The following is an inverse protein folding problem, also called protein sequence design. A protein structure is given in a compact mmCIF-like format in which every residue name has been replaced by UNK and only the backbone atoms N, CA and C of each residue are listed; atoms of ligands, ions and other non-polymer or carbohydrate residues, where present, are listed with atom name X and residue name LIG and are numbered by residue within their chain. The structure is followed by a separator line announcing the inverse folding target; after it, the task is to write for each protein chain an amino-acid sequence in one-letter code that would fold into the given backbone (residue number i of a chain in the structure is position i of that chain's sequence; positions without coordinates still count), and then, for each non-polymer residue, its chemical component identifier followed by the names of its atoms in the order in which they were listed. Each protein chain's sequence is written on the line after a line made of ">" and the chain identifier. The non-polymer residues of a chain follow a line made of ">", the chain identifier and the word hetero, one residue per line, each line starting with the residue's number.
data_IF_522431077519
#
_entry.id   IF_522431077519
#
_cell.length_a   1.000
_cell.length_b   1.000
_cell.length_c   1.000
_cell.angle_alpha   90.00
_cell.angle_beta   90.00
_cell.angle_gamma   90.00
#
_symmetry.space_group_name_H-M   'P 1'
#
loop_
_entity.id
_entity.type
_entity.pdbx_description
1 polymer ?
#
# COMPACT_ATOMS: atom_id res chain seq x y z
N UNK A 1 -9.47 26.24 -32.18
CA UNK A 1 -9.43 25.05 -33.38
C UNK A 1 -11.32 24.33 -32.90
N UNK A 2 -12.08 24.27 -33.93
CA UNK A 2 -13.52 23.50 -33.62
C UNK A 2 -13.11 22.27 -34.30
N UNK A 3 -12.38 21.37 -33.83
CA UNK A 3 -12.30 20.15 -34.31
C UNK A 3 -13.93 19.69 -33.95
N UNK A 4 -14.31 18.91 -34.87
CA UNK A 4 -15.79 17.67 -34.79
C UNK A 4 -15.25 16.66 -34.33
N UNK A 5 -15.91 16.33 -32.76
CA UNK A 5 -15.88 15.47 -31.57
C UNK A 5 -17.08 15.14 -31.77
N UNK A 6 -17.37 13.49 -32.10
CA UNK A 6 -18.25 13.00 -31.40
C UNK A 6 -18.07 11.48 -30.47
N UNK A 7 -18.72 12.04 -29.35
CA UNK A 7 -18.68 11.04 -27.82
C UNK A 7 -19.91 10.02 -28.05
N UNK A 8 -19.79 9.12 -27.97
CA UNK A 8 -20.76 8.13 -27.61
C UNK A 8 -20.20 6.89 -26.40
N UNK A 9 -20.97 7.11 -25.40
CA UNK A 9 -20.66 5.98 -24.16
C UNK A 9 -20.90 5.05 -24.14
N UNK A 10 -20.09 4.28 -23.64
CA UNK A 10 -20.00 2.55 -23.90
C UNK A 10 -20.34 2.12 -22.75
N UNK A 11 -20.33 0.76 -22.56
CA UNK A 11 -20.30 0.08 -21.00
C UNK A 11 -18.77 0.12 -20.09
N UNK A 12 -19.08 0.17 -19.06
CA UNK A 12 -17.77 0.09 -18.32
C UNK A 12 -17.35 1.20 -18.02
N UNK A 13 -18.12 2.27 -17.70
CA UNK A 13 -16.86 3.87 -18.02
C UNK A 13 -16.45 4.03 -18.99
N UNK A 14 -16.21 3.74 -20.07
CA UNK A 14 -15.50 4.22 -21.45
C UNK A 14 -16.73 5.03 -21.86
N UNK A 15 -16.01 6.26 -22.82
CA UNK A 15 -16.26 6.77 -23.74
C UNK A 15 -15.44 7.13 -25.19
N UNK A 16 -15.90 6.77 -26.15
CA UNK A 16 -15.32 6.45 -27.40
C UNK A 16 -15.75 8.08 -27.94
N UNK A 17 -14.25 8.41 -27.99
CA UNK A 17 -13.89 9.96 -28.67
C UNK A 17 -14.01 10.14 -30.00
N UNK A 18 -14.61 10.52 -31.28
CA UNK A 18 -14.18 10.37 -32.16
C UNK A 18 -13.68 11.70 -32.77
N UNK A 19 -12.78 12.40 -33.46
CA UNK A 19 -12.11 13.10 -33.74
C UNK A 19 -11.96 13.29 -35.07
N UNK A 20 -12.29 14.79 -35.46
CA UNK A 20 -12.24 14.60 -37.36
C UNK A 20 -11.77 15.62 -37.50
N UNK A 21 -10.44 15.91 -37.88
CA UNK A 21 -9.49 17.44 -38.17
C UNK A 21 -9.69 17.52 -39.76
N UNK A 22 -10.05 18.85 -40.09
CA UNK A 22 -9.77 19.02 -41.50
C UNK A 22 -8.64 18.95 -42.01
N UNK A 23 -8.34 18.91 -43.61
CA UNK A 23 -7.15 18.91 -43.96
C UNK A 23 -6.15 19.96 -43.46
N UNK A 24 -6.90 21.21 -43.36
CA UNK A 24 -6.00 22.29 -42.61
C UNK A 24 -5.78 22.31 -41.74
N UNK A 25 -6.38 22.23 -40.80
CA UNK A 25 -5.99 21.90 -39.38
C UNK A 25 -5.20 21.00 -39.08
N UNK A 26 -4.99 19.70 -39.90
CA UNK A 26 -4.17 18.71 -39.62
C UNK A 26 -2.94 19.06 -40.29
N UNK A 27 -2.72 19.78 -41.13
CA UNK A 27 -1.72 20.70 -42.04
C UNK A 27 -0.55 21.34 -40.92
N UNK A 28 -1.33 22.41 -39.89
CA UNK A 28 -0.29 22.69 -38.87
C UNK A 28 0.53 21.45 -38.07
N UNK A 29 -0.32 20.56 -37.85
CA UNK A 29 0.34 19.29 -37.22
C UNK A 29 1.82 18.75 -37.90
N UNK A 30 1.48 18.71 -39.11
CA UNK A 30 2.56 18.04 -40.00
C UNK A 30 3.60 19.34 -40.56
N UNK A 31 2.97 20.80 -40.12
CA UNK A 31 4.36 21.60 -39.61
C UNK A 31 5.24 21.11 -39.34
N UNK A 32 4.89 21.17 -38.00
CA UNK A 32 4.96 21.31 -36.83
C UNK A 32 6.15 19.62 -36.14
N UNK A 33 5.65 18.55 -37.27
CA UNK A 33 5.98 17.45 -36.96
C UNK A 33 7.09 17.41 -37.39
N UNK A 34 7.32 18.38 -39.04
CA UNK A 34 8.91 18.84 -39.77
C UNK A 34 10.00 19.63 -39.30
N UNK A 35 9.23 20.53 -38.09
CA UNK A 35 10.22 21.07 -37.77
C UNK A 35 10.70 20.04 -36.37
N UNK A 36 10.04 19.23 -35.86
CA UNK A 36 10.61 18.61 -34.72
C UNK A 36 11.51 17.83 -35.40
N UNK A 37 11.30 16.96 -36.41
CA UNK A 37 12.21 15.64 -37.19
C UNK A 37 13.26 16.49 -37.57
N UNK A 38 13.21 17.89 -37.78
CA UNK A 38 14.64 18.37 -38.45
C UNK A 38 15.94 18.54 -37.73
N UNK A 39 15.66 18.17 -36.36
CA UNK A 39 16.69 17.75 -35.08
C UNK A 39 17.45 16.48 -35.42
N UNK A 40 16.42 15.65 -36.15
CA UNK A 40 17.24 14.04 -36.14
C UNK A 40 17.49 13.57 -37.73
N UNK A 41 17.39 14.72 -38.56
CA UNK A 41 17.72 14.19 -39.88
C UNK A 41 19.28 15.51 -40.24
N UNK A 42 19.97 14.40 -41.00
CA UNK A 42 20.76 14.64 -41.46
C UNK A 42 20.83 15.23 -42.71
N UNK A 43 20.75 16.65 -43.21
CA UNK A 43 20.73 17.32 -44.82
C UNK A 43 22.20 17.91 -45.31
N UNK A 44 22.85 16.89 -46.40
CA UNK A 44 24.05 17.29 -46.51
C UNK A 44 24.00 19.06 -46.69
N UNK A 45 25.42 19.71 -46.31
CA UNK A 45 25.24 21.09 -46.42
C UNK A 45 24.81 21.77 -45.56
N UNK A 46 23.99 21.03 -44.47
CA UNK A 46 23.36 21.99 -43.46
C UNK A 46 23.79 21.64 -41.84
N UNK A 47 24.06 22.11 -41.17
CA UNK A 47 23.67 21.91 -39.87
C UNK A 47 22.41 20.94 -39.26
N UNK A 48 22.67 20.13 -38.74
CA UNK A 48 21.34 19.66 -37.64
C UNK A 48 20.78 20.24 -37.18
N UNK A 49 19.30 20.48 -37.51
CA UNK A 49 17.98 21.60 -37.14
C UNK A 49 17.95 22.86 -38.12
N UNK A 50 19.03 22.90 -39.22
CA UNK A 50 18.82 24.25 -39.85
C UNK A 50 18.84 24.38 -41.11
N UNK A 51 18.16 22.95 -41.68
CA UNK A 51 18.33 22.66 -43.05
C UNK A 51 16.58 23.22 -43.51
N UNK A 52 16.29 23.67 -44.69
CA UNK A 52 15.02 24.16 -44.88
C UNK A 52 14.05 22.87 -44.92
N UNK A 53 12.59 23.21 -44.55
CA UNK A 53 11.34 22.25 -44.55
C UNK A 53 11.24 21.68 -45.61
N UNK A 54 11.46 22.04 -46.95
CA UNK A 54 11.12 21.28 -48.17
C UNK A 54 12.22 20.07 -47.95
N UNK A 55 13.62 20.30 -47.33
CA UNK A 55 14.79 19.66 -47.78
C UNK A 55 14.63 18.02 -46.80
N UNK A 56 14.05 18.65 -46.05
CA UNK A 56 13.88 17.32 -44.40
C UNK A 56 12.60 16.59 -44.82
N UNK A 57 11.69 17.26 -45.52
CA UNK A 57 10.61 16.63 -45.72
C UNK A 57 10.91 15.43 -47.09
N UNK A 58 11.69 16.05 -47.86
CA UNK A 58 12.31 14.40 -49.34
C UNK A 58 13.17 13.75 -48.73
N UNK A 59 14.17 14.17 -47.36
CA UNK A 59 14.91 13.22 -46.68
C UNK A 59 13.81 12.13 -45.56
N UNK A 60 12.57 12.35 -45.69
CA UNK A 60 12.00 11.58 -44.60
C UNK A 60 11.07 10.66 -45.49
N UNK A 61 11.15 9.65 -44.65
CA UNK A 61 10.08 8.64 -45.27
C UNK A 61 8.68 9.08 -44.98
N UNK A 62 7.94 9.22 -46.19
CA UNK A 62 6.86 9.68 -46.14
C UNK A 62 5.52 9.55 -45.14
N UNK A 63 5.70 8.19 -44.17
CA UNK A 63 5.25 7.42 -43.28
C UNK A 63 5.62 7.94 -42.09
N UNK A 64 6.73 7.75 -41.80
CA UNK A 64 7.76 8.28 -40.78
C UNK A 64 6.73 9.70 -40.02
N UNK A 65 6.82 11.03 -41.34
CA UNK A 65 6.54 12.14 -41.60
C UNK A 65 5.15 12.36 -40.55
N UNK A 66 4.24 11.22 -41.33
CA UNK A 66 2.86 11.25 -41.30
C UNK A 66 2.41 10.19 -39.63
N UNK A 67 3.24 9.47 -39.55
CA UNK A 67 3.23 8.75 -37.84
C UNK A 67 3.43 10.49 -36.93
N UNK A 68 5.00 11.09 -37.22
CA UNK A 68 5.04 11.96 -36.75
C UNK A 68 3.61 13.23 -36.45
N UNK A 69 3.47 13.90 -37.01
CA UNK A 69 1.95 14.41 -37.45
C UNK A 69 0.75 14.21 -36.47
N UNK A 70 0.79 12.22 -37.16
CA UNK A 70 -0.61 11.93 -36.00
C UNK A 70 -0.45 11.78 -34.94
N UNK A 71 0.66 11.49 -34.25
CA UNK A 71 1.00 11.51 -32.74
C UNK A 71 0.85 12.69 -32.29
N UNK A 72 1.04 13.85 -33.22
CA UNK A 72 1.36 15.29 -32.24
C UNK A 72 -0.31 15.87 -32.51
N UNK A 73 -0.86 15.44 -33.37
CA UNK A 73 -2.51 15.81 -33.84
C UNK A 73 -3.54 15.50 -32.53
N UNK A 74 -2.91 13.74 -32.09
CA UNK A 74 -3.72 13.07 -31.44
C UNK A 74 -3.47 13.44 -29.63
N UNK A 75 -2.27 13.98 -29.22
CA UNK A 75 -1.77 14.19 -28.37
C UNK A 75 -2.29 15.43 -27.80
N UNK A 76 -2.18 16.70 -28.54
CA UNK A 76 -2.83 17.90 -28.56
C UNK A 76 -4.41 18.40 -28.88
N UNK A 77 -5.42 17.21 -29.66
CA UNK A 77 -6.21 17.79 -29.98
C UNK A 77 -7.26 16.43 -28.68
N UNK A 78 -6.57 15.79 -28.34
CA UNK A 78 -6.98 15.05 -27.07
C UNK A 78 -6.89 15.77 -25.86
N UNK A 79 -6.01 16.43 -25.85
CA UNK A 79 -5.59 16.73 -24.20
C UNK A 79 -6.36 17.91 -24.31
N UNK A 80 -6.72 19.06 -25.26
CA UNK A 80 -7.22 20.54 -25.58
C UNK A 80 -9.13 19.65 -24.83
N UNK A 81 -9.52 19.04 -25.34
CA UNK A 81 -10.64 18.54 -25.51
C UNK A 81 -11.15 18.02 -24.25
N UNK A 82 -9.98 16.98 -23.90
CA UNK A 82 -10.28 16.39 -22.20
C UNK A 82 -10.20 17.94 -21.30
N UNK A 83 -9.36 18.60 -21.58
CA UNK A 83 -9.52 19.67 -20.36
C UNK A 83 -10.64 20.79 -20.44
N UNK A 84 -11.08 20.97 -21.56
CA UNK A 84 -12.21 21.54 -22.01
C UNK A 84 -13.58 21.28 -21.39
N UNK A 85 -13.91 20.10 -21.72
CA UNK A 85 -14.89 19.05 -21.23
C UNK A 85 -15.03 18.47 -19.72
N UNK A 86 -13.71 19.17 -19.51
CA UNK A 86 -13.89 18.95 -17.72
C UNK A 86 -13.72 17.01 -17.18
N UNK A 87 -13.22 16.41 -18.10
CA UNK A 87 -12.91 14.94 -18.75
C UNK A 87 -12.07 14.52 -17.60
N UNK A 88 -12.49 13.55 -17.20
CA UNK A 88 -11.39 13.08 -15.78
C UNK A 88 -10.97 11.74 -16.50
N UNK A 89 -9.53 11.58 -17.22
CA UNK A 89 -9.61 9.78 -17.64
C UNK A 89 -8.80 9.34 -16.90
N UNK A 90 -9.43 7.61 -16.73
CA UNK A 90 -8.09 6.64 -15.71
C UNK A 90 -7.41 6.26 -16.75
N UNK A 91 -6.15 6.14 -16.48
CA UNK A 91 -5.51 5.69 -17.18
C UNK A 91 -4.89 6.30 -18.81
N UNK A 92 -4.10 5.59 -19.91
CA UNK A 92 -4.18 6.32 -21.03
C UNK A 92 -5.45 5.60 -22.02
N UNK A 93 -5.78 6.81 -22.85
CA UNK A 93 -5.94 6.37 -24.20
C UNK A 93 -5.93 5.23 -25.19
N UNK A 94 -6.51 4.20 -25.56
CA UNK A 94 -6.44 3.46 -26.63
C UNK A 94 -7.29 4.14 -28.22
N UNK A 95 -5.92 4.49 -28.45
CA UNK A 95 -6.20 5.05 -29.75
C UNK A 95 -6.05 4.65 -31.18
N UNK A 96 -6.67 4.76 -31.85
CA UNK A 96 -7.08 4.20 -33.30
C UNK A 96 -7.00 5.20 -33.97
N UNK A 97 -5.86 5.40 -35.13
CA UNK A 97 -6.61 6.20 -36.40
C UNK A 97 -7.10 5.49 -37.11
N UNK A 98 -8.14 6.16 -37.72
CA UNK A 98 -8.45 6.00 -38.94
C UNK A 98 -8.70 6.31 -40.55
N UNK A 99 -7.76 7.29 -40.21
CA UNK A 99 -7.34 8.27 -41.46
C UNK A 99 -6.04 9.18 -41.41
N UNK A 100 -5.55 8.56 -42.42
CA UNK A 100 -4.43 9.53 -42.08
C UNK A 100 -3.55 9.70 -43.74
N UNK A 101 -3.61 10.66 -44.52
CA UNK A 101 -3.38 11.08 -45.42
C UNK A 101 -2.44 12.90 -45.91
N UNK A 102 -1.71 12.86 -46.39
CA UNK A 102 -1.01 14.24 -46.84
C UNK A 102 -2.17 15.05 -47.37
N UNK A 103 -2.49 16.18 -47.00
CA UNK A 103 -3.42 17.00 -47.80
C UNK A 103 -4.90 16.33 -47.57
N UNK A 104 -5.08 15.59 -46.82
CA UNK A 104 -6.08 15.04 -46.61
C UNK A 104 -7.00 15.25 -44.73
N UNK A 105 -8.15 15.32 -44.48
CA UNK A 105 -8.73 14.87 -43.22
C UNK A 105 -7.72 13.69 -42.86
N UNK A 106 -7.52 14.04 -41.23
CA UNK A 106 -6.93 13.55 -40.03
C UNK A 106 -8.35 12.53 -39.31
N UNK A 107 -8.22 11.55 -39.09
CA UNK A 107 -9.27 11.08 -38.08
C UNK A 107 -8.86 9.51 -37.40
N UNK A 108 -9.23 10.01 -35.99
CA UNK A 108 -8.85 9.07 -34.98
C UNK A 108 -9.98 8.36 -34.22
N UNK A 109 -9.83 7.46 -33.32
CA UNK A 109 -10.51 7.48 -31.88
C UNK A 109 -9.87 7.10 -30.62
N UNK A 110 -10.32 7.87 -29.96
CA UNK A 110 -9.91 7.70 -28.50
C UNK A 110 -10.85 6.98 -27.45
N UNK A 111 -10.47 5.46 -26.94
CA UNK A 111 -11.23 5.08 -25.90
C UNK A 111 -11.13 5.30 -24.60
N UNK A 112 -11.51 6.05 -23.97
CA UNK A 112 -11.03 6.30 -22.42
C UNK A 112 -12.08 5.84 -21.60
N UNK A 113 -11.36 5.38 -20.25
CA UNK A 113 -12.35 5.17 -19.08
C UNK A 113 -12.22 6.51 -18.13
N UNK A 114 -13.35 6.57 -17.81
CA UNK A 114 -13.38 8.08 -16.72
C UNK A 114 -14.16 7.13 -15.89
N UNK A 115 -14.46 7.84 -14.45
CA UNK A 115 -14.54 8.03 -13.44
C UNK A 115 -16.18 7.38 -13.41
N UNK A 116 -16.53 6.36 -12.73
CA UNK A 116 -18.00 5.98 -12.94
C UNK A 116 -18.68 6.78 -11.69
N UNK A 117 -19.87 7.28 -12.42
CA UNK A 117 -20.80 7.99 -11.53
C UNK A 117 -21.40 7.05 -10.37
N UNK A 118 -21.25 7.71 -9.12
CA UNK A 118 -21.55 6.71 -7.91
C UNK A 118 -23.03 7.38 -7.28
N UNK A 119 -23.80 6.31 -7.24
CA UNK A 119 -25.26 6.33 -7.17
C UNK A 119 -25.12 5.80 -5.04
N UNK A 120 -24.87 6.78 -4.47
CA UNK A 120 -24.48 6.63 -3.28
C UNK A 120 -26.53 5.83 -1.96
N UNK A 121 -27.02 5.49 -1.29
CA UNK A 121 -27.56 5.43 -0.76
C UNK A 121 -27.82 6.18 0.85
N UNK A 122 -29.15 6.57 1.48
CA UNK A 122 -28.93 7.27 2.55
C UNK A 122 -27.66 7.20 3.71
N UNK A 123 -26.77 7.41 3.14
CA UNK A 123 -25.36 7.35 3.97
C UNK A 123 -25.65 8.76 5.41
N UNK A 124 -26.19 9.42 5.43
CA UNK A 124 -26.60 9.88 6.64
C UNK A 124 -27.27 8.60 8.01
N UNK A 125 -27.87 8.10 7.18
CA UNK A 125 -28.99 6.78 8.30
C UNK A 125 -28.07 5.74 8.29
N UNK A 126 -26.99 5.76 7.81
CA UNK A 126 -26.25 4.70 7.66
C UNK A 126 -25.12 5.02 8.62
N UNK A 127 -24.33 6.25 8.71
CA UNK A 127 -23.46 7.16 10.05
C UNK A 127 -23.98 7.01 11.17
N UNK A 128 -25.43 7.59 11.40
CA UNK A 128 -26.21 7.57 12.49
C UNK A 128 -26.50 6.05 13.18
N UNK A 129 -26.56 5.27 12.63
CA UNK A 129 -26.73 3.80 12.79
C UNK A 129 -25.47 2.79 12.85
N UNK A 130 -24.29 3.41 12.91
CA UNK A 130 -23.02 2.74 13.07
C UNK A 130 -22.50 3.49 14.60
N UNK A 131 -22.88 2.64 15.90
CA UNK A 131 -22.52 3.25 17.04
C UNK A 131 -20.95 2.52 17.29
N UNK A 132 -20.48 4.14 18.22
CA UNK A 132 -19.07 3.71 18.93
C UNK A 132 -19.16 2.74 20.54
N UNK A 133 -18.27 2.36 20.28
CA UNK A 133 -18.29 1.60 21.82
C UNK A 133 -17.61 2.19 22.49
N UNK A 134 -17.67 2.49 23.52
CA UNK A 134 -17.74 2.86 24.72
C UNK A 134 -16.19 2.09 24.97
N UNK A 135 -15.12 2.97 25.57
CA UNK A 135 -13.57 2.91 25.71
C UNK A 135 -13.47 2.59 27.05
N UNK A 136 -12.99 1.53 27.38
CA UNK A 136 -12.05 1.68 28.77
C UNK A 136 -10.55 1.07 28.76
N UNK A 137 -10.11 1.50 29.88
CA UNK A 137 -8.60 0.68 30.40
C UNK A 137 -8.78 0.26 31.62
N UNK A 138 -8.72 -1.41 31.51
CA UNK A 138 -8.69 -1.83 32.66
C UNK A 138 -7.04 -2.24 33.26
N UNK A 139 -7.75 -2.20 34.37
CA UNK A 139 -6.23 -2.61 35.52
C UNK A 139 -5.38 -3.53 34.99
N UNK A 140 -6.22 -4.58 34.69
CA UNK A 140 -5.20 -5.67 34.29
C UNK A 140 -4.48 -5.77 32.60
N UNK A 141 -4.78 -4.84 31.90
CA UNK A 141 -4.43 -4.10 30.81
C UNK A 141 -2.87 -3.05 30.75
N UNK A 142 -3.08 -2.33 31.61
CA UNK A 142 -1.93 -1.95 32.47
C UNK A 142 -0.79 -2.53 33.22
N UNK A 143 -1.48 -3.57 33.95
CA UNK A 143 -0.29 -4.62 34.54
C UNK A 143 0.41 -5.24 33.45
N UNK A 144 -0.65 -5.89 32.19
CA UNK A 144 -0.28 -6.87 31.16
C UNK A 144 0.99 -6.03 30.62
N UNK A 145 0.49 -4.42 29.98
CA UNK A 145 2.02 -3.64 29.34
C UNK A 145 3.04 -3.50 30.56
N UNK A 146 3.33 -3.29 31.52
CA UNK A 146 4.11 -2.98 33.04
C UNK A 146 4.66 -4.57 32.85
N UNK A 147 4.63 -5.68 32.70
CA UNK A 147 4.53 -7.05 32.87
C UNK A 147 5.52 -7.02 31.64
N UNK A 148 5.20 -7.09 30.30
CA UNK A 148 5.36 -6.93 29.19
C UNK A 148 6.95 -6.37 29.24
N UNK A 149 7.32 -4.71 29.72
CA UNK A 149 7.82 -4.18 29.53
C UNK A 149 8.80 -4.45 30.89
N UNK A 150 8.41 -5.10 31.93
CA UNK A 150 9.75 -5.58 32.84
C UNK A 150 10.57 -7.13 32.27
N UNK A 151 9.75 -7.67 31.37
CA UNK A 151 10.32 -8.78 30.71
C UNK A 151 11.62 -8.65 30.04
N UNK A 152 11.12 -7.19 28.77
CA UNK A 152 12.04 -6.58 28.41
C UNK A 152 13.34 -5.65 28.86
N UNK A 153 13.64 -5.72 30.25
CA UNK A 153 14.22 -5.38 30.85
C UNK A 153 15.09 -6.50 32.21
N UNK A 154 14.65 -7.87 31.76
CA UNK A 154 15.13 -8.88 32.21
C UNK A 154 16.91 -9.31 32.01
N UNK A 155 17.28 -9.17 33.20
CA UNK A 155 18.50 -9.68 33.03
C UNK A 155 18.57 -11.18 32.92
N UNK A 156 19.74 -11.56 32.47
CA UNK A 156 19.99 -12.93 32.26
C UNK A 156 21.13 -13.52 32.34
N UNK A 157 20.75 -14.75 33.33
CA UNK A 157 22.46 -14.97 34.08
C UNK A 157 22.71 -16.79 33.89
N UNK A 158 23.43 -17.08 33.37
CA UNK A 158 23.93 -18.08 32.99
C UNK A 158 24.11 -19.16 34.33
N UNK A 159 23.92 -20.41 33.96
CA UNK A 159 24.15 -21.44 34.93
C UNK A 159 24.43 -22.77 34.61
N UNK A 160 24.63 -23.65 35.42
CA UNK A 160 24.60 -25.08 35.18
C UNK A 160 23.70 -26.01 36.18
N UNK A 161 22.77 -25.29 36.58
CA UNK A 161 21.31 -26.29 37.34
C UNK A 161 21.05 -26.57 36.05
N UNK A 162 20.22 -27.88 36.31
CA UNK A 162 18.76 -28.25 34.89
C UNK A 162 18.32 -27.09 35.12
N UNK A 163 17.67 -27.36 33.96
CA UNK A 163 16.48 -25.94 33.27
C UNK A 163 15.47 -26.22 34.02
N UNK A 164 14.68 -24.98 34.48
CA UNK A 164 13.69 -25.26 34.82
C UNK A 164 12.66 -24.12 34.72
N UNK A 165 11.22 -23.88 34.97
CA UNK A 165 10.06 -23.18 34.16
C UNK A 165 10.58 -21.49 34.37
N UNK A 166 10.48 -20.91 33.70
CA UNK A 166 10.78 -19.31 33.21
C UNK A 166 12.39 -19.45 33.35
N UNK A 167 13.64 -20.16 32.87
CA UNK A 167 14.39 -20.00 32.23
C UNK A 167 14.50 -19.70 30.56
N UNK A 168 15.55 -18.76 30.80
CA UNK A 168 15.83 -18.46 29.27
C UNK A 168 16.95 -19.76 28.71
N UNK A 169 16.50 -20.05 28.01
CA UNK A 169 17.12 -20.99 27.03
C UNK A 169 17.54 -21.23 25.78
N UNK A 170 18.35 -21.30 25.26
CA UNK A 170 19.49 -21.47 24.24
C UNK A 170 19.79 -22.82 23.49
N UNK A 171 18.96 -23.63 22.64
CA UNK A 171 19.03 -24.44 22.08
C UNK A 171 19.12 -25.04 20.89
N UNK A 172 19.61 -26.02 20.26
CA UNK A 172 19.65 -26.25 18.73
C UNK A 172 19.09 -27.98 18.86
N UNK A 173 18.18 -27.73 17.39
CA UNK A 173 17.12 -28.97 17.53
C UNK A 173 17.15 -29.59 15.87
N UNK A 174 16.62 -30.61 15.64
CA UNK A 174 16.39 -30.86 14.42
C UNK A 174 15.28 -32.01 14.75
N UNK A 175 14.32 -31.84 13.42
CA UNK A 175 13.37 -32.40 13.25
C UNK A 175 13.04 -32.87 11.57
N UNK A 176 12.86 -33.92 11.41
CA UNK A 176 12.55 -34.31 9.88
C UNK A 176 11.32 -33.99 9.36
N UNK A 177 10.52 -33.88 9.60
CA UNK A 177 8.98 -32.67 9.58
C UNK A 177 8.79 -31.69 9.64
N UNK A 178 9.71 -30.68 10.22
CA UNK A 178 10.08 -29.12 10.18
C UNK A 178 10.93 -28.42 8.96
N UNK A 179 12.07 -29.09 9.20
CA UNK A 179 13.37 -28.46 8.75
C UNK A 179 14.27 -29.68 7.83
N UNK A 180 13.77 -30.72 7.78
CA UNK A 180 14.49 -32.15 6.65
C UNK A 180 15.37 -32.45 7.10
N UNK A 181 15.59 -32.61 8.65
CA UNK A 181 16.29 -33.11 9.67
C UNK A 181 17.66 -31.89 9.47
N UNK A 182 17.45 -30.75 9.12
CA UNK A 182 18.58 -29.96 9.20
C UNK A 182 18.79 -29.31 11.08
N UNK A 183 19.62 -29.32 11.63
CA UNK A 183 19.93 -28.82 12.69
C UNK A 183 19.68 -27.06 12.54
N UNK A 184 18.68 -26.33 13.56
CA UNK A 184 18.21 -24.96 13.88
C UNK A 184 18.14 -24.67 15.39
N UNK A 185 19.00 -23.04 15.15
CA UNK A 185 18.89 -23.09 16.55
C UNK A 185 17.37 -22.01 17.40
N UNK A 186 17.54 -22.46 18.07
CA UNK A 186 16.06 -21.10 18.92
C UNK A 186 16.46 -21.01 20.27
N UNK A 187 15.70 -20.03 20.82
CA UNK A 187 15.98 -19.74 22.10
C UNK A 187 14.18 -18.96 22.59
N UNK A 188 14.01 -19.59 23.56
CA UNK A 188 12.89 -19.02 24.33
C UNK A 188 13.33 -19.17 25.59
N UNK A 189 12.11 -18.87 26.64
CA UNK A 189 11.59 -18.70 27.74
C UNK A 189 10.82 -19.79 28.20
N UNK A 190 10.98 -20.96 29.14
CA UNK A 190 10.40 -22.04 29.23
C UNK A 190 9.19 -21.84 29.92
N UNK A 191 7.91 -22.23 29.13
CA UNK A 191 6.38 -22.37 30.17
C UNK A 191 5.89 -21.01 29.48
N UNK A 192 6.37 -20.52 28.76
CA UNK A 192 5.69 -19.13 28.36
C UNK A 192 5.08 -19.56 26.87
N UNK A 193 5.25 -20.56 26.33
CA UNK A 193 4.34 -21.21 24.96
C UNK A 193 5.71 -20.10 23.69
N UNK A 194 6.64 -20.44 24.19
CA UNK A 194 8.07 -20.18 22.64
C UNK A 194 7.86 -21.17 21.78
N UNK A 195 7.13 -22.52 22.32
CA UNK A 195 7.67 -23.60 21.97
C UNK A 195 6.48 -24.58 21.90
N UNK A 196 6.20 -25.33 21.12
CA UNK A 196 4.90 -26.28 21.34
C UNK A 196 5.21 -27.19 23.31
N UNK A 197 4.30 -26.68 23.94
CA UNK A 197 3.81 -27.33 25.27
C UNK A 197 4.73 -28.64 25.51
N UNK A 198 4.53 -29.91 24.96
CA UNK A 198 5.21 -30.62 25.34
C UNK A 198 6.37 -31.25 24.78
N UNK A 199 7.12 -30.41 23.86
CA UNK A 199 8.52 -30.03 23.51
C UNK A 199 9.15 -29.14 24.77
N UNK A 200 8.28 -28.26 25.45
CA UNK A 200 9.41 -27.57 26.53
C UNK A 200 9.07 -28.15 27.70
N UNK A 201 8.33 -29.25 28.13
CA UNK A 201 8.31 -30.35 29.10
C UNK A 201 9.34 -30.87 29.23
N UNK A 202 9.75 -31.20 27.73
CA UNK A 202 10.85 -32.41 27.61
C UNK A 202 12.61 -31.52 27.72
N UNK A 203 12.18 -30.32 27.75
CA UNK A 203 13.69 -29.58 28.03
C UNK A 203 13.66 -29.23 29.67
N UNK A 204 12.60 -29.34 30.56
CA UNK A 204 12.79 -29.24 31.60
C UNK A 204 13.65 -30.19 32.15
N UNK A 205 14.88 -29.92 33.04
CA UNK A 205 15.46 -30.86 34.07
C UNK A 205 16.51 -30.57 33.03
N UNK A 206 16.97 -30.91 31.67
CA UNK A 206 17.92 -30.98 30.77
C UNK A 206 19.24 -29.55 31.43
N UNK A 207 20.44 -30.47 31.41
CA UNK A 207 21.63 -28.98 31.24
C UNK A 207 22.06 -28.38 30.05
N UNK A 208 22.90 -27.29 30.38
CA UNK A 208 23.90 -27.04 29.47
C UNK A 208 24.49 -28.17 28.81
N UNK A 209 24.58 -28.39 27.54
CA UNK A 209 25.36 -29.40 26.89
C UNK A 209 24.93 -30.76 26.27
N UNK A 210 23.87 -30.58 27.50
CA UNK A 210 22.51 -32.44 27.31
C UNK A 210 22.19 -32.76 25.76
N UNK A 211 22.11 -33.44 25.49
CA UNK A 211 20.99 -33.63 23.99
C UNK A 211 20.12 -34.72 24.97
N UNK A 212 18.46 -35.00 24.08
CA UNK A 212 17.97 -35.63 24.17
C UNK A 212 16.81 -35.87 23.35
N UNK A 213 16.36 -36.92 22.72
CA UNK A 213 15.84 -37.16 21.96
C UNK A 213 14.50 -37.61 22.25
N UNK A 214 13.40 -37.09 21.51
CA UNK A 214 12.31 -37.14 22.26
C UNK A 214 11.18 -37.24 20.88
N UNK A 215 9.89 -37.51 20.91
CA UNK A 215 8.15 -37.69 20.29
C UNK A 215 7.49 -36.40 21.05
N UNK A 216 6.89 -35.85 20.03
CA UNK A 216 6.07 -34.73 20.74
C UNK A 216 4.97 -34.78 19.56
N UNK A 217 3.83 -34.69 20.04
CA UNK A 217 2.52 -34.46 18.73
C UNK A 217 2.40 -32.79 18.31
N UNK A 218 2.37 -32.49 17.48
CA UNK A 218 1.91 -31.39 16.89
C UNK A 218 -0.09 -30.84 17.28
N UNK A 219 0.10 -29.59 18.15
CA UNK A 219 -1.59 -29.48 18.44
C UNK A 219 -2.30 -29.76 17.24
N UNK A 220 -3.44 -29.42 16.99
CA UNK A 220 -4.29 -29.86 16.07
C UNK A 220 -4.55 -28.32 15.82
N UNK A 221 -4.37 -27.55 16.20
CA UNK A 221 -4.39 -26.13 15.51
C UNK A 221 -2.86 -25.25 15.17
N UNK A 222 -2.09 -26.37 14.64
CA UNK A 222 -0.94 -25.59 14.16
C UNK A 222 -1.05 -24.84 12.98
N UNK A 223 -0.20 -24.07 12.23
CA UNK A 223 -0.50 -22.90 11.58
C UNK A 223 0.25 -23.79 10.46
N UNK A 224 0.81 -24.78 10.44
CA UNK A 224 1.30 -25.82 9.29
C UNK A 224 0.15 -26.97 9.32
N UNK A 225 -0.85 -26.67 8.20
CA UNK A 225 -2.13 -28.12 8.35
C UNK A 225 -1.45 -29.27 8.18
N UNK A 226 -0.54 -29.17 7.55
CA UNK A 226 0.12 -30.70 6.95
C UNK A 226 0.98 -31.23 8.29
N UNK A 227 0.95 -30.75 9.32
CA UNK A 227 1.79 -31.17 10.54
C UNK A 227 0.47 -31.18 11.62
N UNK A 228 -0.49 -30.61 12.06
CA UNK A 228 -1.35 -30.38 12.60
C UNK A 228 -1.52 -32.41 12.85
N UNK A 229 -1.85 -32.30 14.62
CA UNK A 229 -2.19 -33.92 15.20
C UNK A 229 -1.08 -34.58 14.64
N UNK A 230 -0.03 -34.62 14.34
CA UNK A 230 1.07 -35.55 13.90
C UNK A 230 1.99 -35.71 15.19
N UNK A 231 2.52 -36.80 14.95
CA UNK A 231 3.92 -37.14 15.94
C UNK A 231 5.26 -36.67 15.23
N UNK A 232 5.86 -36.08 15.76
CA UNK A 232 7.19 -35.73 15.38
C UNK A 232 8.60 -36.11 16.56
N UNK A 233 9.66 -36.69 16.00
CA UNK A 233 10.47 -37.29 16.64
C UNK A 233 11.80 -35.81 16.63
N UNK A 234 12.05 -34.93 17.36
CA UNK A 234 12.88 -33.95 17.67
C UNK A 234 14.34 -34.94 18.55
N UNK A 235 15.54 -33.74 17.81
CA UNK A 235 16.63 -34.22 18.93
C UNK A 235 16.90 -32.64 19.09
N UNK A 236 16.94 -32.84 20.13
CA UNK A 236 17.13 -31.03 20.95
C UNK A 236 18.70 -31.21 21.38
N UNK A 237 19.49 -30.31 21.28
CA UNK A 237 21.26 -30.06 22.32
C UNK A 237 20.38 -28.91 23.08
N UNK A 238 20.47 -28.90 24.56
CA UNK A 238 20.37 -27.75 25.17
C UNK A 238 21.73 -26.42 25.32
N UNK A 239 22.04 -25.77 24.74
CA UNK A 239 23.47 -24.94 24.10
C UNK A 239 23.53 -24.05 25.48
N UNK A 240 22.68 -23.59 25.95
CA UNK A 240 22.47 -23.04 27.56
C UNK A 240 21.25 -22.03 28.09
N UNK A 241 21.55 -22.70 29.51
CA UNK A 241 20.33 -22.30 30.23
C UNK A 241 20.99 -20.96 31.36
N UNK A 242 19.68 -19.58 31.27
CA UNK A 242 20.18 -18.46 31.60
C UNK A 242 18.69 -18.20 32.63
N UNK A 243 18.94 -17.86 34.08
CA UNK A 243 17.76 -17.55 34.82
C UNK A 243 17.47 -16.38 34.46
N UNK A 244 16.18 -16.44 34.31
CA UNK A 244 15.91 -14.79 34.37
C UNK A 244 15.44 -13.95 35.10
N UNK A 245 16.20 -12.65 35.34
CA UNK A 245 15.99 -12.63 36.61
C UNK A 245 15.06 -10.74 36.43
N UNK A 246 14.13 -10.72 36.72
CA UNK A 246 12.64 -9.82 36.39
C UNK A 246 13.11 -8.57 37.54
N UNK A 247 13.70 -7.05 37.02
CA UNK A 247 13.72 -6.02 37.81
C UNK A 247 12.23 -5.63 38.59
N UNK A 248 12.66 -4.95 40.10
CA UNK A 248 11.60 -5.41 40.79
C UNK A 248 10.74 -3.86 40.16
N UNK A 249 9.10 -3.96 40.18
CA UNK A 249 8.57 -2.55 39.22
C UNK A 249 7.97 -2.07 40.52
N UNK A 250 8.86 -0.85 40.77
CA UNK A 250 9.26 0.14 41.56
C UNK A 250 9.40 1.54 41.19
N UNK A 251 9.91 2.89 42.23
CA UNK A 251 9.82 4.18 40.83
C UNK A 251 11.45 4.02 40.72
N UNK A 252 12.12 2.91 40.68
CA UNK A 252 13.19 2.71 40.08
C UNK A 252 13.36 2.46 38.49
N UNK A 253 12.28 1.38 38.59
CA UNK A 253 12.10 0.63 37.21
C UNK A 253 11.03 1.98 36.48
N UNK A 254 10.37 2.86 37.25
CA UNK A 254 9.92 3.72 36.09
C UNK A 254 10.96 4.95 35.58
N UNK A 255 11.52 5.20 36.72
CA UNK A 255 13.02 6.26 35.94
C UNK A 255 13.66 5.27 34.94
N UNK A 256 14.08 4.16 34.78
CA UNK A 256 14.74 3.63 34.01
C UNK A 256 14.18 3.52 32.40
N UNK A 257 12.96 3.21 32.62
CA UNK A 257 11.76 3.08 31.36
C UNK A 257 11.94 4.98 30.86
N UNK A 258 11.71 5.82 31.47
CA UNK A 258 11.70 6.85 30.80
C UNK A 258 11.74 7.65 31.92
N UNK A 259 11.66 9.28 31.61
CA UNK A 259 11.81 10.51 32.90
C UNK A 259 10.15 10.44 33.36
N UNK A 260 9.94 9.53 33.82
CA UNK A 260 8.77 9.81 35.51
C UNK A 260 9.41 9.64 36.71
N UNK A 261 8.45 9.93 37.49
CA UNK A 261 9.45 10.41 39.12
C UNK A 261 8.58 9.30 39.61
N UNK A 262 7.66 8.70 39.79
CA UNK A 262 7.28 7.51 40.42
C UNK A 262 6.52 6.52 39.26
N UNK A 263 6.62 5.21 39.83
CA UNK A 263 5.47 4.21 39.39
C UNK A 263 4.16 4.71 39.14
N UNK A 264 3.38 5.64 39.81
CA UNK A 264 2.09 6.30 39.82
C UNK A 264 2.01 7.17 38.72
N UNK A 265 3.07 7.84 38.47
CA UNK A 265 3.35 8.37 37.07
C UNK A 265 3.43 7.88 35.81
N UNK A 266 3.66 7.03 36.20
CA UNK A 266 4.63 6.16 34.90
C UNK A 266 2.74 5.09 34.43
N UNK A 267 2.30 4.54 35.38
CA UNK A 267 0.90 4.06 35.39
C UNK A 267 0.11 4.82 34.51
N UNK A 268 -0.04 5.83 35.31
CA UNK A 268 -0.84 6.71 35.08
C UNK A 268 -0.67 7.40 33.07
N UNK A 269 0.67 7.68 32.38
CA UNK A 269 1.06 7.50 31.57
C UNK A 269 0.60 6.24 30.48
N UNK A 270 0.51 5.36 31.40
CA UNK A 270 0.58 3.94 30.43
C UNK A 270 -1.23 3.95 30.16
N UNK A 271 -2.25 4.09 31.43
CA UNK A 271 -3.82 4.26 31.29
C UNK A 271 -4.10 5.32 30.07
N UNK A 272 -3.46 6.88 29.86
CA UNK A 272 -3.79 7.31 28.95
C UNK A 272 -3.09 7.19 27.35
N UNK A 273 -1.59 6.57 27.26
CA UNK A 273 -2.00 5.95 26.03
C UNK A 273 -2.37 4.86 25.60
N UNK A 274 -2.69 3.59 26.22
CA UNK A 274 -3.60 2.89 26.35
C UNK A 274 -5.42 3.40 25.53
N UNK A 275 -5.93 4.05 26.48
CA UNK A 275 -6.94 4.74 26.11
C UNK A 275 -7.21 5.64 25.04
N UNK A 276 -5.88 6.34 24.51
CA UNK A 276 -5.42 7.43 23.34
C UNK A 276 -5.25 5.82 22.06
N UNK A 277 -4.57 5.11 21.79
CA UNK A 277 -4.89 3.69 21.15
C UNK A 277 -5.82 2.95 21.22
N UNK A 278 -6.46 2.72 21.80
CA UNK A 278 -8.12 2.13 21.95
C UNK A 278 -9.36 2.98 21.09
N UNK A 279 -9.04 4.50 21.43
CA UNK A 279 -9.50 5.30 21.05
C UNK A 279 -9.66 5.80 19.26
N UNK A 280 -8.49 5.71 19.14
CA UNK A 280 -8.09 5.83 17.68
C UNK A 280 -8.02 4.54 16.92
N UNK A 281 -7.93 3.57 17.55
CA UNK A 281 -8.63 1.89 16.82
C UNK A 281 -9.85 2.17 16.55
N UNK A 282 -10.98 2.36 17.67
CA UNK A 282 -12.78 2.70 17.51
C UNK A 282 -12.86 3.47 16.65
N UNK A 283 -12.17 4.48 16.88
CA UNK A 283 -12.14 5.59 15.65
C UNK A 283 -12.19 5.06 13.52
N UNK A 284 -11.02 4.12 13.87
CA UNK A 284 -10.43 3.22 12.52
C UNK A 284 -11.80 2.58 12.34
N UNK A 285 -11.81 1.68 13.54
CA UNK A 285 -13.19 0.67 12.97
C UNK A 285 -14.34 0.96 12.54
N UNK A 286 -14.55 2.17 13.43
CA UNK A 286 -16.37 2.87 13.08
C UNK A 286 -16.30 3.69 11.58
N UNK A 287 -15.04 4.43 11.21
CA UNK A 287 -14.92 4.53 9.84
C UNK A 287 -14.92 3.58 8.64
N UNK A 288 -14.48 2.24 9.45
CA UNK A 288 -14.54 1.18 8.40
C UNK A 288 -15.60 0.63 8.18
N UNK A 289 -16.23 0.32 9.16
CA UNK A 289 -18.06 0.00 9.04
C UNK A 289 -18.77 0.69 8.29
N UNK A 290 -18.86 2.07 8.77
CA UNK A 290 -19.23 3.21 7.78
C UNK A 290 -19.50 3.06 6.47
N UNK A 291 -17.92 3.04 5.99
CA UNK A 291 -17.38 3.00 4.14
C UNK A 291 -17.66 1.65 4.05
N UNK A 292 -18.04 0.16 4.57
CA UNK A 292 -18.44 -0.67 4.19
C UNK A 292 -20.12 -0.79 3.88
N UNK A 293 -20.75 -0.27 4.93
CA UNK A 293 -22.09 -0.16 4.72
C UNK A 293 -22.45 0.67 3.81
N UNK A 294 -21.92 2.04 3.22
CA UNK A 294 -22.45 2.33 2.22
C UNK A 294 -21.57 1.95 1.10
N UNK A 295 -20.46 1.45 0.87
CA UNK A 295 -20.50 0.42 -0.26
C UNK A 295 -20.95 -0.98 -0.50
N UNK A 296 -21.76 -1.68 0.07
CA UNK A 296 -22.30 -2.25 -0.10
C UNK A 296 -24.00 -2.14 -0.53
N UNK A 297 -24.09 -0.55 -0.49
CA UNK A 297 -25.35 0.10 -0.81
C UNK A 297 -25.08 0.80 -2.14
N UNK A 298 -24.17 1.49 -2.17
CA UNK A 298 -23.80 1.90 -3.47
C UNK A 298 -23.43 0.90 -4.63
N UNK A 299 -24.22 1.82 -5.81
CA UNK A 299 -24.87 1.50 -7.34
C UNK A 299 -23.59 2.22 -8.12
N UNK A 300 -22.66 1.32 -8.54
CA UNK A 300 -22.05 1.57 -10.08
C UNK A 300 -20.71 0.90 -10.77
N UNK A 301 -20.63 0.54 -11.70
CA UNK A 301 -19.77 -0.01 -12.51
C UNK A 301 -18.34 0.17 -12.10
N UNK A 302 -17.23 -0.73 -11.43
CA UNK A 302 -16.04 -0.58 -11.37
C UNK A 302 -15.10 -0.99 -12.84
N UNK A 303 -14.71 0.36 -13.37
CA UNK A 303 -13.88 -0.32 -14.81
C UNK A 303 -13.07 -0.88 -13.93
N UNK A 304 -12.72 -2.20 -15.34
CA UNK A 304 -11.64 -3.03 -15.29
C UNK A 304 -10.20 -2.30 -15.21
N UNK A 305 -10.03 -1.12 -16.10
CA UNK A 305 -8.87 -0.27 -15.99
C UNK A 305 -8.27 0.24 -14.77
N UNK A 306 -9.11 0.51 -13.76
CA UNK A 306 -8.75 1.34 -12.52
C UNK A 306 -8.54 0.06 -11.70
N UNK A 307 -9.31 -1.24 -12.20
CA UNK A 307 -9.25 -2.53 -11.15
C UNK A 307 -7.72 -2.96 -11.35
N UNK A 308 -7.34 -3.09 -12.53
CA UNK A 308 -6.30 -3.37 -13.16
C UNK A 308 -4.97 -2.71 -12.48
N UNK A 309 -4.77 -1.15 -12.43
CA UNK A 309 -4.27 0.12 -12.37
C UNK A 309 -3.73 -0.10 -10.87
N UNK A 310 -4.61 -0.52 -10.21
CA UNK A 310 -4.60 -0.47 -8.29
C UNK A 310 -4.11 -2.01 -7.82
N UNK A 311 -4.07 -3.05 -8.92
CA UNK A 311 -3.62 -4.30 -8.63
C UNK A 311 -2.16 -3.95 -9.06
N UNK A 312 -1.68 -3.59 -9.90
CA UNK A 312 -0.44 -3.13 -10.15
C UNK A 312 0.15 -2.42 -9.18
N UNK A 313 -0.56 -1.23 -8.84
CA UNK A 313 0.27 -0.35 -7.41
C UNK A 313 0.22 -1.51 -6.00
N UNK A 314 -0.47 -2.25 -6.07
CA UNK A 314 -0.83 -3.05 -5.39
C UNK A 314 0.71 -4.03 -4.79
N UNK A 315 1.15 -4.39 -5.82
CA UNK A 315 2.38 -5.12 -6.85
C UNK A 315 3.46 -4.49 -6.55
N UNK A 316 3.54 -3.43 -6.99
CA UNK A 316 4.92 -2.70 -6.72
C UNK A 316 4.95 -2.08 -5.69
N UNK A 317 3.76 -1.85 -4.82
CA UNK A 317 3.99 -1.45 -3.05
C UNK A 317 4.76 -3.13 -2.21
N UNK A 318 4.03 -4.21 -2.59
CA UNK A 318 4.89 -5.55 -2.20
C UNK A 318 6.02 -5.20 -2.38
N UNK A 319 6.59 -5.49 -3.77
CA UNK A 319 8.06 -5.12 -4.54
C UNK A 319 8.89 -4.74 -3.79
N UNK A 320 8.58 -3.29 -3.35
CA UNK A 320 9.42 -2.10 -2.42
C UNK A 320 9.40 -2.64 -1.14
N UNK A 321 8.23 -3.28 -0.24
CA UNK A 321 8.54 -3.89 1.13
C UNK A 321 9.89 -5.23 1.56
N UNK A 322 9.45 -5.68 -0.02
CA UNK A 322 10.50 -6.77 0.19
C UNK A 322 11.77 -6.40 -0.10
N UNK A 323 12.52 -5.75 -0.88
CA UNK A 323 13.26 -4.97 -1.55
C UNK A 323 13.97 -4.21 0.30
N UNK A 324 12.89 -3.60 0.32
CA UNK A 324 13.52 -2.78 1.89
C UNK A 324 13.12 -3.69 3.29
N UNK A 325 12.82 -4.45 2.93
CA UNK A 325 12.19 -4.89 4.65
C UNK A 325 13.32 -6.08 5.04
N UNK A 326 13.22 -7.05 4.03
CA UNK A 326 13.44 -8.21 3.95
C UNK A 326 15.13 -8.43 2.98
N UNK A 327 15.57 -7.86 2.10
CA UNK A 327 16.99 -7.57 1.34
C UNK A 327 17.02 -8.46 0.69
N UNK A 328 15.56 -8.71 -0.52
CA UNK A 328 15.83 -10.12 -1.00
C UNK A 328 15.25 -9.56 -2.27
N UNK A 329 16.01 -10.08 -3.60
CA UNK A 329 15.24 -9.29 -4.60
C UNK A 329 13.48 -10.34 -4.81
N UNK A 330 12.85 -9.84 -5.90
CA UNK A 330 11.66 -10.07 -5.62
C UNK A 330 11.61 -11.13 -6.35
N UNK A 331 11.96 -11.57 -7.65
CA UNK A 331 12.18 -13.29 -8.31
C UNK A 331 13.03 -13.67 -7.14
N UNK A 332 13.57 -13.91 -5.93
CA UNK A 332 14.24 -14.78 -5.34
C UNK A 332 12.95 -15.23 -4.46
N UNK A 333 11.89 -13.73 -3.61
CA UNK A 333 10.70 -13.66 -3.20
C UNK A 333 9.91 -14.98 -3.82
N UNK A 334 9.48 -14.62 -5.41
CA UNK A 334 8.76 -15.60 -5.96
C UNK A 334 9.08 -16.55 -5.41
N UNK A 335 10.31 -16.94 -6.07
CA UNK A 335 10.59 -18.74 -6.56
C UNK A 335 10.59 -18.95 -4.97
N UNK A 336 10.90 -18.69 -3.43
CA UNK A 336 10.98 -19.18 -2.72
C UNK A 336 9.26 -19.82 -2.12
N UNK A 337 8.48 -18.84 -2.66
CA UNK A 337 6.71 -19.01 -2.60
C UNK A 337 6.23 -19.87 -3.70
N UNK A 338 6.94 -20.50 -5.29
CA UNK A 338 6.66 -20.88 -6.20
C UNK A 338 5.34 -20.02 -6.62
N UNK A 339 5.70 -18.86 -6.59
CA UNK A 339 4.28 -18.36 -7.56
C UNK A 339 4.81 -17.49 -8.57
N UNK A 340 4.01 -17.32 -9.60
CA UNK A 340 4.42 -15.73 -10.66
C UNK A 340 3.59 -14.59 -10.20
N UNK A 341 4.41 -13.59 -10.47
CA UNK A 341 4.25 -12.24 -10.31
C UNK A 341 2.63 -11.96 -10.70
N UNK A 342 2.19 -12.44 -11.85
CA UNK A 342 0.48 -12.25 -12.42
C UNK A 342 -0.13 -13.50 -11.47
N UNK A 343 0.09 -14.60 -10.76
CA UNK A 343 -0.56 -14.90 -9.46
C UNK A 343 -1.01 -14.67 -8.45
N UNK A 344 0.12 -13.47 -8.24
CA UNK A 344 0.49 -12.37 -6.82
C UNK A 344 -0.35 -11.51 -7.03
N UNK A 345 -0.32 -10.95 -8.16
CA UNK A 345 -1.45 -9.70 -9.19
C UNK A 345 -2.65 -9.81 -9.19
N UNK A 346 -3.01 -11.44 -9.35
CA UNK A 346 -4.76 -11.81 -9.34
C UNK A 346 -4.91 -11.54 -7.83
N UNK A 347 -4.21 -12.50 -6.54
CA UNK A 347 -4.58 -12.14 -5.35
C UNK A 347 -4.78 -11.30 -4.66
N UNK A 348 -4.69 -9.80 -5.39
CA UNK A 348 -4.97 -8.58 -5.24
C UNK A 348 -6.47 -7.92 -5.77
N UNK A 349 -7.56 -8.52 -6.22
CA UNK A 349 -8.23 -8.08 -7.27
C UNK A 349 -9.05 -7.43 -6.32
N UNK A 350 -9.80 -8.82 -4.81
CA UNK A 350 -10.81 -8.45 -3.88
C UNK A 350 -10.13 -7.17 -3.23
N UNK A 351 -9.28 -6.77 -3.07
CA UNK A 351 -8.55 -5.76 -2.06
C UNK A 351 -8.33 -4.88 -2.94
N UNK A 352 -7.99 -4.72 -4.23
CA UNK A 352 -8.17 -3.33 -5.59
C UNK A 352 -9.92 -2.78 -5.61
N UNK A 353 -10.46 -4.03 -5.53
CA UNK A 353 -11.89 -3.27 -5.60
C UNK A 353 -12.42 -2.75 -4.46
N UNK A 354 -12.07 -3.37 -3.12
CA UNK A 354 -12.85 -2.78 -2.06
C UNK A 354 -12.08 -1.00 -1.93
N UNK A 355 -10.20 -1.08 -1.82
CA UNK A 355 -9.95 0.03 -2.52
C UNK A 355 -10.56 1.23 -3.02
N UNK A 356 -10.43 0.64 -4.56
CA UNK A 356 -11.46 1.58 -5.21
C UNK A 356 -12.82 1.87 -5.06
N UNK A 357 -13.97 1.12 -4.57
CA UNK A 357 -15.42 1.19 -3.57
C UNK A 357 -14.72 2.75 -2.55
N UNK A 358 -14.12 2.10 -2.07
CA UNK A 358 -13.97 3.48 -0.84
C UNK A 358 -13.58 4.57 -1.46
N UNK A 359 -12.96 4.17 -2.36
CA UNK A 359 -12.23 5.98 -2.96
C UNK A 359 -13.26 6.78 -3.50
N UNK A 360 -13.79 5.97 -4.72
CA UNK A 360 -15.38 6.35 -5.13
C UNK A 360 -16.14 6.79 -4.66
N UNK A 361 -16.77 6.77 -3.44
CA UNK A 361 -17.42 7.32 -2.40
C UNK A 361 -16.85 7.87 -1.82
N UNK A 362 -15.81 7.93 -0.83
CA UNK A 362 -15.31 9.37 -0.33
C UNK A 362 -15.37 10.33 -1.73
N UNK A 363 -14.71 10.61 -2.80
CA UNK A 363 -14.61 11.01 -3.77
C UNK A 363 -16.13 11.58 -3.70
N UNK A 364 -17.25 11.08 -4.30
CA UNK A 364 -18.38 11.51 -4.22
C UNK A 364 -19.39 11.96 -2.92
N UNK A 365 -18.71 11.69 -2.24
CA UNK A 365 -19.31 12.13 -0.97
C UNK A 365 -18.99 13.84 -0.43
N UNK A 366 -17.69 13.67 -0.65
CA UNK A 366 -16.79 15.57 -0.85
C UNK A 366 -17.35 16.14 -1.95
N UNK A 367 -17.77 15.21 -2.56
CA UNK A 367 -18.66 16.31 -4.36
C UNK A 367 -20.17 16.98 -3.08
N UNK A 368 -20.62 16.12 -2.68
CA UNK A 368 -22.18 16.32 -2.26
C UNK A 368 -22.01 17.15 -1.24
N UNK A 369 -21.23 16.91 -0.42
CA UNK A 369 -20.97 17.62 1.19
C UNK A 369 -19.99 19.03 0.64
N UNK A 370 -20.14 19.08 -0.28
CA UNK A 370 -18.77 20.55 -1.15
C UNK A 370 -17.54 20.79 0.27
N UNK A 371 -16.77 19.29 0.61
CA UNK A 371 -15.73 19.38 1.05
C UNK A 371 -14.32 20.07 0.10
N UNK A 372 -13.96 20.95 0.66
CA UNK A 372 -13.19 22.11 0.00
C UNK A 372 -11.63 22.23 0.65
N UNK A 373 -10.22 21.76 0.56
CA UNK A 373 -8.94 21.77 1.00
C UNK A 373 -8.85 23.52 1.03
N UNK A 374 -8.42 24.22 1.44
CA UNK A 374 -7.71 25.34 1.51
C UNK A 374 -6.25 25.46 1.66
N UNK A 375 -5.36 25.95 0.56
CA UNK A 375 -4.26 26.11 1.01
C UNK A 375 -3.46 26.37 2.09
N UNK A 376 -4.02 27.04 3.30
CA UNK A 376 -3.75 27.24 4.44
C UNK A 376 -3.62 25.86 5.10
N UNK A 377 -4.81 25.26 5.40
CA UNK A 377 -4.99 23.90 6.17
C UNK A 377 -3.85 22.76 5.08
N UNK A 378 -3.61 22.92 3.59
CA UNK A 378 -2.62 22.26 3.19
C UNK A 378 -0.94 22.40 3.61
N UNK A 379 -0.63 23.82 4.02
CA UNK A 379 0.72 24.45 4.20
C UNK A 379 0.92 23.95 5.61
N UNK A 380 -0.48 24.33 6.39
CA UNK A 380 0.04 23.27 7.88
C UNK A 380 0.35 21.96 7.89
N UNK A 381 -0.61 20.89 7.30
CA UNK A 381 -0.30 19.72 7.23
C UNK A 381 1.12 19.49 6.39
N UNK A 382 1.60 20.02 5.33
CA UNK A 382 2.85 20.01 4.69
C UNK A 382 3.95 20.38 5.41
N UNK A 383 4.17 21.38 6.22
CA UNK A 383 4.95 21.40 7.28
C UNK A 383 4.79 20.45 8.35
N UNK A 384 4.01 19.77 8.66
CA UNK A 384 4.06 18.51 9.41
C UNK A 384 4.43 17.43 8.96
N UNK A 385 4.14 16.73 7.68
CA UNK A 385 4.77 16.17 6.68
C UNK A 385 6.26 16.20 6.96
N UNK A 386 6.70 17.30 6.25
CA UNK A 386 7.99 17.40 5.94
C UNK A 386 8.80 17.47 6.86
N UNK A 387 8.69 17.55 8.08
CA UNK A 387 9.43 16.97 9.53
C UNK A 387 10.07 15.91 9.60
N UNK A 388 8.91 14.90 8.67
CA UNK A 388 9.28 13.37 9.64
C UNK A 388 10.35 13.22 8.30
N UNK A 389 10.78 13.92 7.06
CA UNK A 389 11.53 12.94 6.32
C UNK A 389 13.07 13.77 6.47
N UNK A 390 13.68 12.69 6.22
CA UNK A 390 15.47 13.49 6.16
C UNK A 390 15.48 14.65 4.87
N UNK A 391 16.62 15.22 4.72
CA UNK A 391 16.94 15.91 3.40
C UNK A 391 17.30 15.28 2.59
N UNK A 392 17.76 14.38 2.28
CA UNK A 392 18.40 13.22 1.62
C UNK A 392 16.83 12.64 1.18
N UNK A 393 15.84 12.10 1.97
CA UNK A 393 14.82 11.84 1.59
C UNK A 393 13.55 13.06 0.55
N UNK A 394 13.64 13.98 1.47
CA UNK A 394 12.97 15.46 0.61
C UNK A 394 13.48 15.88 -0.76
N UNK A 395 14.97 15.69 -0.96
CA UNK A 395 15.68 15.46 -2.14
C UNK A 395 14.95 14.74 -3.27
N UNK A 396 14.44 13.45 -2.67
CA UNK A 396 13.94 12.30 -4.02
C UNK A 396 12.32 12.36 -3.88
N UNK A 397 11.73 12.76 -3.29
CA UNK A 397 10.05 12.94 -3.31
C UNK A 397 9.76 14.25 -4.57
N UNK A 398 8.90 14.33 -5.25
CA UNK A 398 8.24 15.16 -5.99
C UNK A 398 7.43 15.83 -4.91
N UNK A 399 7.46 17.50 -4.88
CA UNK A 399 6.78 17.79 -3.80
C UNK A 399 5.51 18.04 -4.19
N UNK A 400 5.26 18.28 -5.43
CA UNK A 400 3.52 18.26 -6.25
C UNK A 400 2.91 16.76 -5.69
N UNK A 401 3.56 15.98 -5.93
CA UNK A 401 3.03 15.24 -6.13
C UNK A 401 2.54 14.59 -4.39
N UNK A 402 3.31 14.89 -3.62
CA UNK A 402 3.27 15.11 -2.05
C UNK A 402 2.42 15.98 -1.94
N UNK A 403 2.23 16.91 -2.70
CA UNK A 403 0.64 17.78 -2.10
C UNK A 403 -0.63 17.88 -2.40
N UNK A 404 -0.67 16.95 -3.59
CA UNK A 404 -1.79 16.42 -3.92
C UNK A 404 -2.08 15.41 -3.12
N UNK A 405 -1.24 14.32 -2.86
CA UNK A 405 -1.77 12.86 -2.08
C UNK A 405 -1.88 13.60 -0.57
N UNK A 406 -1.08 14.76 0.06
CA UNK A 406 -1.26 15.41 1.02
C UNK A 406 -3.32 16.30 1.52
N UNK A 407 -3.20 16.88 0.41
CA UNK A 407 -4.86 17.13 0.36
C UNK A 407 -5.69 16.20 -0.02
N UNK A 408 -5.58 15.02 -1.20
CA UNK A 408 -6.40 13.96 -0.59
C UNK A 408 -6.80 13.63 0.71
N UNK A 409 -5.77 13.03 1.77
CA UNK A 409 -5.63 12.69 2.98
C UNK A 409 -6.77 14.03 4.17
N UNK A 410 -6.35 15.57 3.73
CA UNK A 410 -7.41 16.35 4.69
C UNK A 410 -8.95 16.18 3.97
N UNK A 411 -8.68 16.16 2.32
CA UNK A 411 -10.12 16.15 1.78
C UNK A 411 -10.83 14.38 2.51
N UNK A 412 -10.49 13.53 2.85
CA UNK A 412 -10.78 12.50 2.73
C UNK A 412 -10.82 12.48 4.44
N UNK A 413 -10.17 12.92 5.46
CA UNK A 413 -10.58 13.24 7.17
C UNK A 413 -11.35 14.24 7.63
N UNK A 414 -11.76 15.25 6.55
CA UNK A 414 -12.66 16.06 6.70
C UNK A 414 -13.84 15.36 6.28
N UNK A 415 -14.35 14.44 5.25
CA UNK A 415 -15.42 13.48 4.87
C UNK A 415 -15.72 12.79 6.18
N UNK A 416 -14.50 12.21 6.35
CA UNK A 416 -15.20 11.34 7.91
C UNK A 416 -15.52 12.12 9.11
N UNK A 417 -15.08 12.65 9.59
CA UNK A 417 -15.37 14.18 10.14
C UNK A 417 -17.16 14.25 10.09
N UNK A 418 -17.38 14.89 8.87
CA UNK A 418 -18.67 14.83 8.49
C UNK A 418 -19.38 13.87 8.72
N UNK A 419 -18.78 12.54 8.44
CA UNK A 419 -19.79 11.49 8.97
C UNK A 419 -19.91 10.56 10.44
N UNK A 420 -18.72 11.11 10.95
CA UNK A 420 -19.03 10.95 12.57
C UNK A 420 -19.75 12.26 13.48
N UNK A 421 -19.84 13.24 12.96
CA UNK A 421 -20.74 14.21 13.78
C UNK A 421 -22.31 13.51 13.32
N UNK A 422 -22.55 13.27 11.49
CA UNK A 422 -23.98 12.34 11.83
C UNK A 422 -24.39 11.34 12.67
N UNK A 423 -22.89 11.03 13.29
CA UNK A 423 -23.05 9.46 14.00
C UNK A 423 -22.94 9.74 16.02
N UNK A 424 -22.77 11.26 16.12
CA UNK A 424 -23.29 11.91 17.67
C UNK A 424 -24.30 11.47 17.50
#
# INVERSE_FOLDING_TARGET
>A
MTVEVKQKKLDKSQIELEFELTAEEFKEHFEHAIEHLKHHVKVDGFREGKAPASMVEEKLKPEALLMEAGDHAVQHVYTDYIRENKLEPVGQPEVKIKKIAKGSEFAFTAVITVLPDVELPDYKEIAKAVKGKEITVTEQEIQDSINYLQKTRAKFTAHNNPAQLKDFVEIEYSCKEINEGKSVKDQFILGEGGFMKGFEDSIVGMKAGEEKEFSTKFPENAPRKDLAGKEAIFKVKVVSVQKMELPEINDEFAKELGAFDSLAAFKTSMQVGIQMEKTEAEKQRKRGEILEKIAEKSKFEMPVAMVEYEQQRLLEDLKNKITAQIKISFEEYLASIKKTEEEIKETYQKEAEKRLKGFLILRELGRLEKVEVSDKELDEEMTKVVKNYSKEQLAQIDINELKEYTKGVIHNEKIFQILEDYSK
#
